data_IF_092765643784
#
_entry.id   IF_092765643784
#
_cell.length_a   1.000
_cell.length_b   1.000
_cell.length_c   1.000
_cell.angle_alpha   90.00
_cell.angle_beta   90.00
_cell.angle_gamma   90.00
#
_symmetry.space_group_name_H-M   'P 1'
#
loop_
_entity.id
_entity.type
_entity.pdbx_description
1 polymer ?
#
# COMPACT_ATOMS: atom_id res chain seq x y z
N UNK A 1 0.24 4.87 -34.35
CA UNK A 1 -1.18 6.24 -34.73
C UNK A 1 -1.90 5.66 -34.83
N UNK A 2 -2.77 4.49 -35.42
CA UNK A 2 -4.25 4.33 -35.81
C UNK A 2 -4.59 3.85 -34.39
N UNK A 3 -3.57 2.85 -33.72
CA UNK A 3 -3.72 2.18 -32.92
C UNK A 3 -4.31 2.76 -31.54
N UNK A 4 -3.71 3.63 -31.15
CA UNK A 4 -3.74 4.85 -30.36
C UNK A 4 -5.07 5.59 -30.17
N UNK A 5 -5.34 5.89 -31.57
CA UNK A 5 -6.84 6.98 -31.93
C UNK A 5 -7.66 6.08 -31.44
N UNK A 6 -7.46 4.81 -32.56
CA UNK A 6 -8.36 3.47 -31.73
C UNK A 6 -9.09 3.11 -30.52
N UNK A 7 -8.03 3.02 -29.27
CA UNK A 7 -8.16 2.76 -28.08
C UNK A 7 -8.64 3.74 -27.18
N UNK A 8 -8.43 5.56 -27.43
CA UNK A 8 -8.63 6.35 -27.28
C UNK A 8 -10.60 6.32 -27.58
N UNK A 9 -10.72 6.13 -28.62
CA UNK A 9 -11.93 5.93 -29.24
C UNK A 9 -13.06 4.99 -28.29
N UNK A 10 -12.31 4.05 -28.23
CA UNK A 10 -12.91 2.41 -27.33
C UNK A 10 -12.96 3.14 -25.65
N UNK A 11 -12.06 3.67 -25.31
CA UNK A 11 -11.83 4.16 -24.14
C UNK A 11 -13.08 5.65 -23.71
N UNK A 12 -13.41 5.92 -24.57
CA UNK A 12 -14.27 7.48 -24.62
C UNK A 12 -15.85 6.79 -24.79
N UNK A 13 -15.70 5.55 -25.90
CA UNK A 13 -16.92 5.01 -25.40
C UNK A 13 -17.83 4.77 -24.26
N UNK A 14 -16.46 3.50 -23.42
CA UNK A 14 -17.14 2.71 -22.55
C UNK A 14 -17.08 3.91 -21.25
N UNK A 15 -16.56 5.30 -21.52
CA UNK A 15 -16.54 6.23 -20.50
C UNK A 15 -18.25 6.69 -20.39
N UNK A 16 -19.17 7.01 -21.54
CA UNK A 16 -20.26 6.84 -21.82
C UNK A 16 -21.06 6.24 -21.21
N UNK A 17 -20.41 4.64 -21.23
CA UNK A 17 -21.48 3.84 -20.84
C UNK A 17 -21.16 3.90 -19.38
N UNK A 18 -20.39 4.07 -18.86
CA UNK A 18 -19.88 4.12 -17.58
C UNK A 18 -19.88 5.57 -16.32
N UNK A 19 -21.08 6.22 -16.57
CA UNK A 19 -21.77 7.45 -15.79
C UNK A 19 -21.67 7.14 -14.32
N UNK A 20 -22.12 6.07 -14.14
CA UNK A 20 -22.71 5.61 -12.67
C UNK A 20 -21.78 4.60 -12.20
N UNK A 21 -21.16 3.88 -12.46
CA UNK A 21 -20.09 3.80 -12.38
C UNK A 21 -18.59 3.89 -11.57
N UNK A 22 -18.39 3.32 -10.36
CA UNK A 22 -17.04 3.82 -9.78
C UNK A 22 -15.66 2.95 -10.56
N UNK A 23 -14.76 3.63 -10.22
CA UNK A 23 -13.26 3.11 -10.60
C UNK A 23 -13.06 2.04 -10.51
N UNK A 24 -13.56 1.47 -9.75
CA UNK A 24 -13.49 -0.46 -9.84
C UNK A 24 -14.34 -1.19 -10.81
N UNK A 25 -15.99 -1.02 -10.93
CA UNK A 25 -16.93 -1.13 -12.09
C UNK A 25 -16.58 -0.67 -13.60
N UNK A 26 -16.13 0.39 -13.44
CA UNK A 26 -15.19 1.13 -14.63
C UNK A 26 -13.79 -0.71 -15.10
N UNK A 27 -13.32 -0.49 -14.18
CA UNK A 27 -11.92 -1.76 -14.22
C UNK A 27 -12.62 -3.20 -14.65
N UNK A 28 -13.66 -2.99 -14.17
CA UNK A 28 -14.18 -4.61 -14.63
C UNK A 28 -14.96 -4.47 -16.08
N UNK A 29 -15.67 -3.24 -16.58
CA UNK A 29 -16.19 -2.97 -17.89
C UNK A 29 -14.58 -3.06 -18.68
N UNK A 30 -13.59 -2.34 -18.17
CA UNK A 30 -12.65 -2.54 -19.19
C UNK A 30 -12.23 -3.59 -19.46
N UNK A 31 -11.73 -4.23 -18.46
CA UNK A 31 -11.38 -6.01 -19.05
C UNK A 31 -12.09 -6.82 -19.20
N UNK A 32 -13.69 -6.75 -19.16
CA UNK A 32 -14.33 -7.09 -19.45
C UNK A 32 -14.92 -6.65 -21.57
N UNK A 33 -14.16 -5.85 -21.53
CA UNK A 33 -14.54 -5.02 -23.01
C UNK A 33 -13.21 -5.21 -24.08
N UNK A 34 -12.33 -4.66 -23.37
CA UNK A 34 -11.42 -5.08 -24.07
C UNK A 34 -10.85 -6.31 -24.03
N UNK A 35 -11.20 -7.54 -23.07
CA UNK A 35 -10.41 -8.84 -23.32
C UNK A 35 -9.23 -9.19 -23.70
N UNK A 36 -8.28 -8.30 -22.94
CA UNK A 36 -6.95 -8.76 -22.51
C UNK A 36 -6.73 -9.28 -21.13
N UNK A 37 -6.28 -10.34 -21.37
CA UNK A 37 -5.74 -11.47 -20.50
C UNK A 37 -4.35 -10.76 -20.04
N UNK A 38 -3.44 -11.10 -20.91
CA UNK A 38 -1.85 -10.45 -21.04
C UNK A 38 -1.88 -9.26 -21.98
N UNK A 39 -1.57 -7.57 -21.16
CA UNK A 39 -1.39 -6.78 -21.85
C UNK A 39 -0.15 -7.08 -22.80
N UNK A 40 0.38 -6.38 -24.24
CA UNK A 40 1.51 -6.81 -24.90
C UNK A 40 1.88 -5.43 -24.91
N UNK A 41 2.75 -4.89 -25.09
CA UNK A 41 3.96 -3.89 -24.72
C UNK A 41 3.39 -2.29 -25.39
N UNK A 42 3.07 -3.24 -26.83
CA UNK A 42 2.51 -1.64 -27.33
C UNK A 42 1.07 -1.36 -27.11
N UNK A 43 0.27 -2.52 -26.33
CA UNK A 43 -1.40 -1.65 -26.14
C UNK A 43 -0.88 -1.20 -24.49
N UNK A 44 0.48 -1.16 -23.68
CA UNK A 44 0.96 -0.64 -22.80
C UNK A 44 1.17 1.14 -22.68
N UNK A 45 2.19 1.08 -23.92
CA UNK A 45 2.36 2.07 -24.62
C UNK A 45 1.25 2.78 -25.06
N UNK A 46 0.27 2.35 -25.86
CA UNK A 46 -0.82 2.77 -26.79
C UNK A 46 -1.79 3.50 -25.36
N UNK A 47 -2.48 3.10 -24.04
CA UNK A 47 -2.91 3.01 -23.25
C UNK A 47 -2.05 4.68 -22.40
N UNK A 48 -0.40 4.11 -22.14
CA UNK A 48 0.13 5.65 -21.45
C UNK A 48 -0.01 6.72 -22.51
N UNK A 49 0.31 6.39 -23.67
CA UNK A 49 -0.11 7.80 -24.57
C UNK A 49 -1.58 8.31 -23.97
N UNK A 50 -2.70 7.35 -24.42
CA UNK A 50 -4.60 7.57 -23.99
C UNK A 50 -4.34 8.30 -22.41
N UNK A 51 -3.52 7.93 -21.99
CA UNK A 51 -4.07 8.27 -19.89
C UNK A 51 -3.53 10.06 -20.14
N UNK A 52 -1.49 9.99 -20.79
CA UNK A 52 -1.42 11.57 -20.56
C UNK A 52 -1.56 11.87 -21.87
N UNK A 53 -2.72 11.94 -22.76
CA UNK A 53 -3.56 12.98 -23.57
C UNK A 53 -5.09 13.05 -22.63
N UNK A 54 -5.48 12.09 -22.13
CA UNK A 54 -6.63 12.51 -21.69
C UNK A 54 -6.44 13.70 -20.39
N UNK A 55 -5.03 13.72 -19.91
CA UNK A 55 -5.27 14.82 -18.58
C UNK A 55 -4.69 16.20 -18.92
N UNK A 56 -4.07 15.74 -20.42
CA UNK A 56 -3.48 17.40 -20.93
C UNK A 56 -4.67 17.96 -21.52
N UNK A 57 -5.84 17.21 -22.01
CA UNK A 57 -7.21 17.93 -22.64
C UNK A 57 -7.73 17.95 -21.27
N UNK A 58 -8.04 17.74 -20.16
CA UNK A 58 -8.71 18.18 -18.84
C UNK A 58 -8.19 19.66 -18.38
N UNK A 59 -7.00 19.58 -18.43
CA UNK A 59 -6.37 20.60 -18.19
C UNK A 59 -6.54 21.48 -18.92
N UNK A 60 -6.71 22.04 -20.25
CA UNK A 60 -7.05 22.98 -21.19
C UNK A 60 -8.35 22.93 -21.06
N UNK A 61 -9.47 22.47 -20.76
CA UNK A 61 -10.75 22.86 -20.50
C UNK A 61 -10.97 23.32 -18.90
N UNK A 62 -9.79 23.18 -18.04
CA UNK A 62 -10.19 23.54 -16.52
C UNK A 62 -9.60 25.24 -16.67
N UNK A 63 -8.73 25.42 -17.55
CA UNK A 63 -7.88 26.51 -17.84
C UNK A 63 -9.22 27.85 -17.94
N UNK A 64 -10.18 27.50 -19.12
CA UNK A 64 -10.67 28.42 -19.44
C UNK A 64 -12.24 29.05 -18.79
N UNK A 65 -12.62 28.54 -17.38
CA UNK A 65 -13.50 29.16 -16.14
C UNK A 65 -12.94 29.84 -15.80
N UNK A 66 -13.66 31.35 -15.65
CA UNK A 66 -12.89 32.89 -15.18
C UNK A 66 -13.34 32.10 -13.82
N UNK A 67 -12.74 32.80 -13.12
CA UNK A 67 -12.28 32.80 -11.54
C UNK A 67 -13.94 33.86 -10.81
N UNK A 68 -14.96 33.00 -11.08
CA UNK A 68 -16.18 33.78 -10.75
C UNK A 68 -15.52 34.32 -8.82
N UNK A 69 -14.98 35.97 -9.21
CA UNK A 69 -15.68 36.57 -8.10
C UNK A 69 -16.76 37.25 -7.45
N UNK A 70 -17.49 36.17 -7.17
CA UNK A 70 -18.93 36.97 -5.73
C UNK A 70 -19.37 37.95 -6.59
N UNK A 71 -20.42 37.79 -7.45
CA UNK A 71 -21.45 38.60 -7.80
C UNK A 71 -22.87 38.10 -8.18
N UNK A 72 -23.88 38.45 -7.82
CA UNK A 72 -25.02 37.98 -7.49
C UNK A 72 -25.81 37.37 -8.81
N UNK A 73 -26.73 36.46 -8.74
CA UNK A 73 -27.80 36.79 -9.09
C UNK A 73 -28.18 36.32 -10.66
N UNK A 74 -28.77 34.98 -10.37
CA UNK A 74 -29.81 34.33 -11.53
C UNK A 74 -29.60 34.61 -12.90
N UNK A 75 -29.51 33.16 -13.47
CA UNK A 75 -29.78 32.72 -14.73
C UNK A 75 -29.30 31.41 -14.75
N UNK A 76 -30.74 30.57 -15.60
CA UNK A 76 -31.09 29.19 -16.07
C UNK A 76 -29.71 29.01 -17.27
N UNK A 77 -29.95 28.29 -17.35
CA UNK A 77 -29.29 27.02 -18.59
C UNK A 77 -28.50 27.77 -19.76
N UNK A 78 -27.57 26.75 -19.12
CA UNK A 78 -26.25 26.80 -20.23
C UNK A 78 -25.64 25.59 -19.99
N UNK A 79 -26.18 24.67 -20.85
CA UNK A 79 -25.43 23.41 -20.33
C UNK A 79 -24.27 23.07 -20.65
N UNK A 80 -23.03 23.19 -19.74
CA UNK A 80 -21.49 22.89 -20.29
C UNK A 80 -21.42 21.33 -20.09
N UNK A 81 -22.12 20.57 -21.06
CA UNK A 81 -22.44 19.00 -21.43
C UNK A 81 -20.34 18.67 -21.04
N UNK A 82 -19.72 19.40 -21.82
CA UNK A 82 -18.49 19.26 -21.95
C UNK A 82 -17.69 18.63 -21.14
N UNK A 83 -17.59 19.56 -19.88
CA UNK A 83 -16.73 19.35 -18.68
C UNK A 83 -16.76 17.70 -18.22
N UNK A 84 -17.80 16.94 -18.14
CA UNK A 84 -18.11 16.02 -17.72
C UNK A 84 -17.52 14.53 -18.10
N UNK A 85 -17.64 14.95 -19.97
CA UNK A 85 -17.08 14.24 -20.32
C UNK A 85 -15.36 13.48 -20.89
N UNK A 86 -14.79 15.00 -20.24
CA UNK A 86 -13.16 14.32 -20.45
C UNK A 86 -12.75 13.89 -18.73
N UNK A 87 -14.22 14.25 -17.85
CA UNK A 87 -13.32 13.93 -16.53
C UNK A 87 -13.87 12.26 -16.39
N UNK A 88 -14.88 12.16 -16.81
CA UNK A 88 -15.55 10.72 -17.01
C UNK A 88 -14.23 9.60 -18.05
N UNK A 89 -13.65 10.15 -19.02
CA UNK A 89 -12.51 9.84 -19.85
C UNK A 89 -11.18 9.15 -18.56
N UNK A 90 -10.77 10.65 -17.92
CA UNK A 90 -9.82 10.29 -17.04
C UNK A 90 -9.63 9.04 -16.13
N UNK A 91 -11.25 9.41 -15.41
CA UNK A 91 -12.08 7.96 -14.56
C UNK A 91 -11.32 6.99 -15.27
N UNK A 92 -12.20 6.52 -16.08
CA UNK A 92 -11.75 5.13 -17.30
C UNK A 92 -10.47 4.80 -17.32
N UNK A 93 -9.88 5.77 -17.88
CA UNK A 93 -8.09 5.80 -18.12
C UNK A 93 -7.43 4.89 -16.77
N UNK A 94 -7.62 5.87 -15.59
CA UNK A 94 -7.47 5.51 -14.25
C UNK A 94 -8.01 3.90 -13.96
N UNK A 95 -9.19 3.72 -14.49
CA UNK A 95 -9.39 2.42 -13.87
C UNK A 95 -8.67 1.05 -14.77
N UNK A 96 -8.29 1.06 -16.28
CA UNK A 96 -7.62 0.53 -17.21
C UNK A 96 -6.39 0.65 -16.70
N UNK A 97 -5.82 1.66 -16.13
CA UNK A 97 -4.22 1.83 -15.98
C UNK A 97 -3.94 0.82 -14.52
N UNK A 98 -4.96 0.88 -13.48
CA UNK A 98 -4.62 0.38 -12.58
C UNK A 98 -5.06 -0.78 -12.19
N UNK A 99 -6.05 -1.39 -13.68
CA UNK A 99 -6.02 -2.79 -13.86
C UNK A 99 -5.05 -3.28 -14.30
N UNK A 100 -4.12 -3.18 -15.53
CA UNK A 100 -2.74 -3.57 -16.56
C UNK A 100 -1.56 -3.47 -15.84
N UNK A 101 -1.64 -2.14 -14.76
CA UNK A 101 -0.51 -2.11 -14.10
C UNK A 101 -0.06 -2.67 -13.04
N UNK A 102 -1.08 -3.70 -12.53
CA UNK A 102 -0.79 -4.77 -11.51
C UNK A 102 -0.19 -5.75 -12.19
N UNK A 103 0.28 -6.62 -12.92
CA UNK A 103 1.25 -7.44 -13.60
C UNK A 103 2.16 -6.85 -14.30
N UNK A 104 2.49 -5.52 -14.07
CA UNK A 104 3.76 -4.72 -14.82
C UNK A 104 4.81 -4.91 -13.64
N UNK A 105 6.24 -4.11 -14.34
CA UNK A 105 7.71 -3.97 -14.04
C UNK A 105 7.27 -2.83 -13.73
N UNK A 106 7.95 -2.23 -12.03
CA UNK A 106 8.59 -1.04 -11.67
C UNK A 106 9.03 0.09 -12.28
N UNK A 107 9.35 -0.10 -13.23
CA UNK A 107 9.75 1.11 -14.33
C UNK A 107 8.43 1.76 -14.84
N UNK A 108 7.56 0.61 -15.26
CA UNK A 108 6.49 0.69 -16.37
C UNK A 108 5.60 1.70 -15.46
N UNK A 109 5.32 0.86 -13.92
CA UNK A 109 4.64 1.63 -12.53
C UNK A 109 4.97 3.04 -12.56
N UNK A 110 6.46 3.35 -12.54
CA UNK A 110 6.71 4.40 -12.14
C UNK A 110 6.33 5.56 -12.89
N UNK A 111 6.40 5.44 -14.64
CA UNK A 111 6.20 6.42 -15.85
C UNK A 111 5.06 6.37 -15.79
N UNK A 112 4.05 5.75 -15.48
CA UNK A 112 2.11 6.11 -14.95
C UNK A 112 2.47 6.62 -13.81
N UNK A 113 3.35 6.64 -13.15
CA UNK A 113 3.01 7.63 -11.67
C UNK A 113 3.45 8.85 -12.14
N UNK A 114 4.31 9.18 -12.77
CA UNK A 114 5.12 10.46 -12.85
C UNK A 114 4.29 11.41 -14.31
N UNK A 115 3.96 10.46 -15.18
CA UNK A 115 3.42 10.99 -15.85
C UNK A 115 2.11 11.02 -16.47
N UNK A 116 0.80 10.30 -15.62
CA UNK A 116 -0.09 9.92 -15.49
C UNK A 116 -1.01 10.51 -14.33
N UNK A 117 -0.83 9.59 -12.96
CA UNK A 117 -1.27 9.73 -11.64
C UNK A 117 -1.15 10.58 -11.15
N UNK A 118 0.12 11.58 -11.01
CA UNK A 118 0.55 12.83 -10.26
C UNK A 118 0.07 13.98 -11.23
N UNK A 119 0.17 14.17 -12.06
CA UNK A 119 -0.66 15.08 -12.82
C UNK A 119 -2.23 15.28 -12.96
N UNK A 120 -3.10 13.90 -12.87
CA UNK A 120 -4.36 13.45 -12.80
C UNK A 120 -4.68 14.10 -11.20
N UNK A 121 -3.97 13.65 -10.26
CA UNK A 121 -4.16 13.69 -8.92
C UNK A 121 -3.80 15.01 -8.27
N UNK A 122 -3.15 15.80 -9.11
CA UNK A 122 -2.85 18.14 -9.05
C UNK A 122 -4.40 18.28 -9.50
N UNK A 123 -4.66 17.76 -10.54
CA UNK A 123 -5.65 18.65 -10.93
C UNK A 123 -6.97 18.22 -10.27
N UNK A 124 -7.89 19.70 -9.82
CA UNK A 124 -9.15 19.42 -9.20
C UNK A 124 -10.42 18.94 -9.96
N UNK A 125 -9.76 19.28 -11.45
CA UNK A 125 -11.15 19.11 -12.13
C UNK A 125 -10.70 17.37 -13.09
N UNK A 126 -9.86 16.87 -13.26
CA UNK A 126 -9.56 15.49 -13.90
C UNK A 126 -10.53 14.53 -13.41
N UNK A 127 -10.64 14.25 -12.31
CA UNK A 127 -12.02 13.12 -11.42
C UNK A 127 -13.61 13.56 -11.68
N UNK A 128 -14.40 12.98 -11.62
CA UNK A 128 -15.68 13.59 -11.91
C UNK A 128 -16.25 13.48 -10.60
N UNK A 129 -15.90 12.75 -9.55
CA UNK A 129 -15.79 13.85 -7.91
C UNK A 129 -14.72 13.24 -6.80
N UNK A 130 -15.16 13.03 -5.59
CA UNK A 130 -14.09 12.82 -5.03
C UNK A 130 -14.14 11.56 -4.22
N UNK A 131 -15.60 10.51 -4.34
CA UNK A 131 -15.19 9.14 -4.39
C UNK A 131 -14.39 8.35 -5.50
N UNK A 132 -13.83 8.94 -6.78
CA UNK A 132 -13.60 8.50 -7.58
C UNK A 132 -12.07 8.80 -7.33
N UNK A 133 -11.65 10.09 -6.90
CA UNK A 133 -10.58 10.49 -6.27
C UNK A 133 -10.13 9.60 -5.05
N UNK A 134 -10.71 9.35 -4.03
CA UNK A 134 -10.18 8.60 -2.89
C UNK A 134 -10.12 6.62 -3.79
N UNK A 135 -10.97 6.72 -4.33
CA UNK A 135 -10.49 5.43 -4.91
C UNK A 135 -9.62 4.99 -6.11
N UNK A 136 -8.74 6.26 -6.87
CA UNK A 136 -8.00 6.11 -7.43
C UNK A 136 -6.24 6.54 -6.83
N UNK A 137 -6.76 7.05 -5.14
CA UNK A 137 -5.50 6.94 -4.56
C UNK A 137 -4.98 5.80 -3.71
N UNK A 138 -6.47 5.02 -3.46
CA UNK A 138 -6.57 3.98 -2.71
C UNK A 138 -6.02 2.59 -3.74
N UNK A 139 -6.80 2.64 -4.85
CA UNK A 139 -6.13 1.86 -6.05
C UNK A 139 -4.07 1.88 -6.19
N UNK A 140 -4.11 3.06 -6.48
CA UNK A 140 -2.52 3.54 -6.47
C UNK A 140 -1.79 2.75 -5.64
N UNK A 141 -2.22 3.25 -4.29
CA UNK A 141 -1.49 2.90 -3.04
C UNK A 141 -1.25 1.57 -2.79
N UNK A 142 -2.67 0.53 -3.27
CA UNK A 142 -3.01 -0.85 -3.29
C UNK A 142 -1.80 -1.41 -4.45
N UNK A 143 -2.29 -0.72 -5.88
CA UNK A 143 -0.98 -1.31 -6.83
C UNK A 143 0.35 -1.61 -6.46
N UNK A 144 1.12 -0.15 -5.49
CA UNK A 144 2.64 -0.01 -5.20
C UNK A 144 2.32 -1.59 -4.01
N UNK A 145 1.80 -1.66 -3.11
CA UNK A 145 1.98 -2.21 -1.88
C UNK A 145 1.85 -3.83 -2.45
N UNK A 146 0.95 -4.36 -3.03
CA UNK A 146 0.84 -5.75 -3.81
C UNK A 146 2.21 -5.91 -4.92
N UNK A 147 2.45 -5.16 -5.54
CA UNK A 147 3.73 -4.86 -6.39
C UNK A 147 5.37 -5.11 -5.72
N UNK A 148 5.06 -4.79 -3.82
CA UNK A 148 5.81 -4.24 -3.13
C UNK A 148 6.96 -3.49 -4.00
N UNK A 149 6.81 -1.90 -4.53
CA UNK A 149 6.85 -1.18 -5.34
C UNK A 149 7.22 -0.25 -4.11
N UNK A 150 8.30 -1.00 -3.10
CA UNK A 150 8.46 0.59 -1.52
C UNK A 150 8.87 1.78 -2.22
N UNK A 151 9.99 1.52 -3.09
CA UNK A 151 10.95 2.52 -3.81
C UNK A 151 9.73 3.96 -4.04
N UNK A 152 9.35 3.76 -4.84
CA UNK A 152 8.08 4.68 -5.86
C UNK A 152 6.86 4.94 -4.60
N UNK A 153 6.81 4.08 -3.26
CA UNK A 153 5.64 4.29 -2.59
C UNK A 153 6.20 5.56 -1.48
N UNK A 154 7.52 5.31 -1.09
CA UNK A 154 8.58 6.13 -0.93
C UNK A 154 8.44 7.29 -1.50
N UNK A 155 8.35 7.52 -2.33
CA UNK A 155 8.59 9.15 -3.61
C UNK A 155 7.37 9.24 -3.18
N UNK A 156 6.46 8.73 -3.58
CA UNK A 156 5.19 9.28 -3.16
C UNK A 156 4.72 9.85 -2.03
N UNK A 157 5.21 9.58 -0.88
CA UNK A 157 4.63 9.70 0.60
C UNK A 157 5.96 10.91 0.63
N UNK A 158 6.90 10.89 0.02
CA UNK A 158 7.84 12.24 0.26
C UNK A 158 7.00 13.58 -0.57
N UNK A 159 6.19 13.06 -1.72
CA UNK A 159 5.95 14.25 -2.39
C UNK A 159 4.66 14.44 -1.80
N UNK A 160 3.95 14.03 -0.42
CA UNK A 160 2.64 14.32 0.18
C UNK A 160 3.27 15.05 1.25
N UNK A 161 4.56 14.39 2.26
CA UNK A 161 4.81 15.26 3.22
C UNK A 161 5.31 16.63 2.35
N UNK A 162 6.22 16.83 1.74
CA UNK A 162 6.15 18.24 0.94
C UNK A 162 5.29 19.01 0.73
N UNK A 163 3.98 18.29 0.33
CA UNK A 163 3.19 19.15 0.45
C UNK A 163 2.66 19.53 1.16
N UNK A 164 2.15 18.79 2.82
CA UNK A 164 2.06 19.59 3.73
C UNK A 164 3.07 20.42 4.24
N UNK A 165 4.09 20.54 4.07
CA UNK A 165 5.05 21.67 4.66
C UNK A 165 4.64 22.73 3.85
N UNK A 166 4.69 22.96 2.51
CA UNK A 166 4.46 23.54 1.57
C UNK A 166 2.88 24.34 2.21
N UNK A 167 1.84 23.63 2.48
CA UNK A 167 0.86 24.33 2.73
C UNK A 167 0.74 25.03 4.17
N UNK A 168 1.94 24.55 4.91
CA UNK A 168 2.28 25.90 5.97
C UNK A 168 3.02 26.93 5.76
N UNK A 169 3.56 27.03 4.88
CA UNK A 169 4.22 28.56 4.04
C UNK A 169 2.72 29.22 3.55
N UNK A 170 3.37 30.39 3.81
CA UNK A 170 2.22 31.69 3.20
C UNK A 170 2.39 31.54 1.56
N UNK A 171 3.05 30.90 1.14
CA UNK A 171 3.46 31.37 -0.36
C UNK A 171 2.47 30.02 -1.06
N UNK A 172 1.36 30.23 -1.48
CA UNK A 172 0.64 28.96 -2.02
C UNK A 172 1.05 29.08 -3.72
N UNK A 173 2.00 29.53 -4.68
CA UNK A 173 2.27 29.83 -5.51
C UNK A 173 3.53 28.95 -5.76
N UNK A 174 4.20 27.91 -4.39
CA UNK A 174 4.85 27.19 -4.13
C UNK A 174 5.12 25.73 -4.63
N UNK A 175 6.00 25.26 -5.28
CA UNK A 175 6.16 24.00 -6.60
C UNK A 175 5.50 22.55 -6.01
N UNK A 176 5.02 22.94 -4.92
CA UNK A 176 4.25 21.38 -4.58
C UNK A 176 3.31 21.26 -5.47
N UNK A 177 3.38 20.50 -6.26
CA UNK A 177 2.45 19.96 -7.64
C UNK A 177 0.95 19.27 -6.58
N UNK A 178 0.65 19.23 -5.93
CA UNK A 178 -0.19 18.14 -5.24
C UNK A 178 -0.97 18.81 -4.06
N UNK A 179 -2.55 19.03 -4.52
CA UNK A 179 -3.41 19.57 -3.45
C UNK A 179 -3.66 19.10 -2.22
N UNK A 180 -3.55 19.77 -1.21
CA UNK A 180 -3.20 19.38 0.48
C UNK A 180 -4.38 18.46 0.63
N UNK A 181 -5.39 18.02 0.13
CA UNK A 181 -6.42 17.30 0.67
C UNK A 181 -6.17 15.96 -0.22
N UNK A 182 -5.58 15.92 -1.38
CA UNK A 182 -5.09 14.61 -1.84
C UNK A 182 -4.07 13.97 -1.02
N UNK A 183 -2.79 15.10 -0.91
CA UNK A 183 -1.69 14.59 -0.37
C UNK A 183 -2.43 13.87 1.03
N UNK A 184 -3.05 14.71 1.59
CA UNK A 184 -3.69 13.80 3.06
C UNK A 184 -4.59 12.71 2.73
N UNK A 185 -5.62 12.48 1.48
CA UNK A 185 -6.10 11.25 1.27
C UNK A 185 -5.22 9.84 1.15
N UNK A 186 -4.03 10.29 0.45
CA UNK A 186 -2.72 9.61 0.22
C UNK A 186 -2.00 8.83 0.71
N UNK A 187 -1.84 9.97 2.30
CA UNK A 187 -0.96 9.53 3.84
C UNK A 187 -2.08 8.86 3.96
N UNK A 188 -3.56 8.84 4.15
CA UNK A 188 -4.42 7.78 5.16
C UNK A 188 -4.49 6.62 4.64
N UNK A 189 -4.43 6.14 2.96
CA UNK A 189 -4.56 5.40 2.27
C UNK A 189 -3.11 4.62 2.44
N UNK A 190 -2.52 4.75 2.93
CA UNK A 190 -1.17 4.59 2.83
C UNK A 190 -1.01 3.78 4.09
N UNK A 191 -1.50 4.48 5.03
CA UNK A 191 -1.23 4.11 6.56
C UNK A 191 -2.15 2.67 6.49
N UNK A 192 -3.77 3.18 6.33
CA UNK A 192 -4.57 2.23 6.29
C UNK A 192 -4.26 0.85 5.56
N UNK A 193 -3.42 0.56 4.83
CA UNK A 193 -3.06 -0.19 3.71
C UNK A 193 -1.79 -0.93 4.21
N UNK A 194 -1.07 0.17 5.40
CA UNK A 194 0.31 -0.90 5.99
C UNK A 194 -0.32 -1.31 7.39
N UNK A 195 -1.18 -1.11 8.12
CA UNK A 195 -1.32 -1.25 9.19
C UNK A 195 -1.28 -2.65 9.06
N UNK A 196 -3.00 -3.38 8.55
CA UNK A 196 -2.77 -4.64 8.62
C UNK A 196 -1.70 -5.90 8.16
N UNK A 197 -1.19 -5.38 6.94
CA UNK A 197 0.45 -6.01 6.79
C UNK A 197 1.72 -6.29 8.31
N UNK A 198 1.69 -5.01 8.84
CA UNK A 198 2.65 -4.92 10.54
C UNK A 198 1.98 -6.15 11.06
N UNK A 199 0.50 -5.74 11.51
CA UNK A 199 -0.43 -6.92 12.15
C UNK A 199 -0.16 -8.11 12.64
N UNK A 200 -0.38 -8.55 10.95
CA UNK A 200 -0.04 -10.21 10.76
C UNK A 200 1.60 -10.22 11.12
N UNK A 201 2.22 -9.14 10.19
CA UNK A 201 4.26 -9.41 10.58
C UNK A 201 3.70 -10.22 12.14
N UNK A 202 3.42 -9.35 13.48
CA UNK A 202 3.60 -9.76 14.60
C UNK A 202 2.90 -11.07 15.23
N UNK A 203 2.07 -11.16 14.53
CA UNK A 203 1.20 -12.40 15.44
C UNK A 203 2.10 -13.56 14.20
N UNK A 204 2.65 -13.89 12.97
CA UNK A 204 3.37 -14.29 12.68
C UNK A 204 4.36 -14.71 13.60
N UNK A 205 5.34 -13.26 13.56
CA UNK A 205 6.62 -13.47 14.24
C UNK A 205 6.63 -13.59 16.35
N UNK A 206 5.23 -13.66 16.74
CA UNK A 206 4.96 -14.14 18.11
C UNK A 206 4.85 -15.52 18.13
N UNK A 207 3.81 -16.06 16.55
CA UNK A 207 4.04 -17.79 16.66
C UNK A 207 4.87 -18.30 16.31
N UNK A 208 5.55 -18.10 15.45
CA UNK A 208 7.23 -18.41 15.30
C UNK A 208 8.26 -18.80 16.11
N UNK A 209 8.21 -17.07 17.59
CA UNK A 209 8.68 -17.51 18.65
C UNK A 209 7.99 -18.35 19.29
N UNK A 210 6.48 -18.28 19.67
CA UNK A 210 6.32 -19.27 20.54
C UNK A 210 6.12 -20.93 19.92
N UNK A 211 6.18 -20.80 19.14
CA UNK A 211 6.70 -22.33 18.15
C UNK A 211 8.17 -22.96 18.50
N UNK A 212 8.83 -21.82 18.03
CA UNK A 212 9.97 -21.87 18.86
C UNK A 212 10.88 -22.13 19.60
N UNK A 213 10.37 -21.64 20.92
CA UNK A 213 10.35 -22.08 22.30
C UNK A 213 10.00 -22.98 22.69
N UNK A 214 8.39 -23.81 21.87
CA UNK A 214 8.15 -24.94 22.27
C UNK A 214 8.72 -25.90 21.54
N UNK A 215 9.49 -25.86 20.40
CA UNK A 215 10.27 -26.86 19.94
C UNK A 215 11.72 -26.64 20.64
N UNK A 216 12.06 -25.65 21.31
CA UNK A 216 13.14 -26.15 22.40
C UNK A 216 12.92 -27.04 23.60
N UNK A 217 12.10 -26.12 24.18
CA UNK A 217 11.55 -26.73 25.33
C UNK A 217 11.05 -27.98 24.85
N UNK A 218 10.66 -28.86 23.87
CA UNK A 218 10.22 -30.02 23.56
C UNK A 218 11.57 -30.72 23.21
N UNK A 219 13.05 -30.13 22.55
CA UNK A 219 14.27 -30.76 22.67
C UNK A 219 15.20 -30.86 23.56
N UNK A 220 14.74 -29.98 25.10
CA UNK A 220 15.15 -29.73 26.63
C UNK A 220 14.40 -31.12 26.95
N UNK A 221 13.26 -31.17 26.80
CA UNK A 221 12.01 -32.24 27.70
C UNK A 221 13.24 -33.73 27.05
N UNK A 222 13.76 -33.63 25.97
CA UNK A 222 13.94 -35.04 25.27
C UNK A 222 15.25 -34.95 25.71
N UNK A 223 16.34 -34.24 25.52
CA UNK A 223 17.71 -34.67 25.88
C UNK A 223 17.28 -34.66 27.08
N UNK A 224 16.86 -34.17 28.30
CA UNK A 224 16.92 -34.56 29.50
C UNK A 224 16.46 -36.01 30.49
N UNK A 225 15.38 -36.47 29.04
CA UNK A 225 15.05 -38.22 29.23
C UNK A 225 15.85 -38.97 28.50
N UNK A 226 16.60 -38.52 27.87
CA UNK A 226 17.73 -38.90 26.76
C UNK A 226 18.74 -39.23 28.14
N UNK A 227 19.07 -38.36 28.66
CA UNK A 227 20.05 -37.99 29.55
C UNK A 227 19.89 -39.17 31.07
N UNK A 228 18.53 -39.19 31.35
CA UNK A 228 18.39 -40.04 32.66
C UNK A 228 17.73 -41.61 32.00
N UNK A 229 17.62 -42.47 31.30
CA UNK A 229 17.78 -43.09 30.63
C UNK A 229 18.87 -43.66 30.32
N UNK A 230 20.28 -42.75 29.87
CA UNK A 230 21.60 -43.06 29.85
C UNK A 230 22.51 -43.65 31.05
N UNK A 231 21.93 -42.52 32.09
CA UNK A 231 21.91 -42.76 33.49
C UNK A 231 21.95 -43.69 33.90
N UNK A 232 20.57 -44.38 33.81
CA UNK A 232 19.87 -45.18 34.87
C UNK A 232 20.37 -46.86 33.43
N UNK A 233 20.50 -46.57 32.27
CA UNK A 233 21.19 -47.72 31.42
C UNK A 233 22.58 -48.00 31.85
N UNK A 234 23.28 -47.52 32.26
CA UNK A 234 24.76 -47.16 33.15
C UNK A 234 24.76 -47.50 34.21
N UNK A 235 23.65 -47.14 35.21
CA UNK A 235 23.98 -47.86 36.53
C UNK A 235 23.01 -49.68 36.59
N UNK A 236 22.54 -49.68 35.27
CA UNK A 236 22.20 -51.36 35.02
C UNK A 236 23.01 -52.12 34.30
N UNK A 237 23.71 -51.62 33.46
CA UNK A 237 24.91 -52.14 32.90
C UNK A 237 26.13 -52.43 33.85
N UNK A 238 26.55 -51.48 34.66
CA UNK A 238 27.22 -51.87 35.70
C UNK A 238 27.10 -52.70 36.86
N UNK A 239 25.74 -52.93 37.04
CA UNK A 239 25.24 -54.03 37.31
C UNK A 239 25.67 -55.31 36.63
N UNK A 240 25.40 -55.05 35.49
CA UNK A 240 25.61 -56.29 34.75
C UNK A 240 26.66 -56.80 34.04
N UNK A 241 27.47 -55.73 33.85
CA UNK A 241 28.89 -55.94 33.31
C UNK A 241 29.94 -56.50 34.15
N UNK A 242 29.08 -56.69 35.42
CA UNK A 242 29.89 -58.05 36.17
C UNK A 242 29.31 -59.64 35.90
N UNK A 243 28.99 -59.83 34.50
CA UNK A 243 28.18 -60.84 34.70
C UNK A 243 28.63 -61.09 32.56
N UNK A 244 28.78 -60.30 32.05
CA UNK A 244 28.60 -61.04 30.59
C UNK A 244 29.45 -59.88 29.56
N UNK A 245 30.67 -60.99 28.85
CA UNK A 245 31.13 -60.33 27.61
C UNK A 245 30.56 -61.18 26.49
N UNK A 246 30.47 -60.17 25.37
CA UNK A 246 30.64 -60.82 24.16
C UNK A 246 30.33 -59.34 23.51
N UNK A 247 31.21 -59.00 22.24
CA UNK A 247 30.64 -58.00 21.77
C UNK A 247 29.78 -58.05 19.80
N UNK A 248 29.15 -57.55 19.53
CA UNK A 248 28.69 -56.84 18.19
C UNK A 248 27.88 -55.93 17.69
N UNK A 249 28.84 -55.75 17.13
CA UNK A 249 28.16 -54.41 15.19
C UNK A 249 26.50 -53.81 15.47
N UNK A 250 26.74 -52.82 14.93
CA UNK A 250 26.82 -52.17 13.53
C UNK A 250 25.07 -51.26 13.76
N UNK A 251 25.19 -50.01 13.12
CA UNK A 251 24.32 -49.24 11.66
C UNK A 251 23.22 -48.13 12.61
N UNK A 252 23.46 -47.26 12.26
CA UNK A 252 22.54 -45.89 11.78
C UNK A 252 22.36 -45.12 11.16
N UNK A 253 21.17 -45.64 10.16
CA UNK A 253 21.21 -44.64 8.74
C UNK A 253 20.84 -43.87 9.29
N UNK A 254 20.90 -42.94 8.04
CA UNK A 254 20.96 -41.51 7.86
C UNK A 254 19.58 -41.28 6.61
N UNK A 255 18.31 -40.76 7.68
CA UNK A 255 17.33 -40.38 6.94
C UNK A 255 17.14 -38.72 6.65
N UNK A 256 17.75 -38.40 5.61
CA UNK A 256 17.58 -36.80 4.86
C UNK A 256 16.10 -36.32 4.76
N UNK A 257 15.66 -35.95 5.47
CA UNK A 257 14.02 -35.30 5.31
C UNK A 257 14.06 -33.90 4.21
N UNK A 258 12.85 -34.29 3.26
CA UNK A 258 12.58 -32.81 2.84
C UNK A 258 12.14 -31.76 3.17
N UNK A 259 12.40 -30.43 2.44
CA UNK A 259 11.98 -29.38 3.46
C UNK A 259 10.82 -28.23 2.37
N UNK A 260 9.60 -28.23 2.76
CA UNK A 260 8.83 -27.73 2.50
C UNK A 260 8.85 -25.95 2.39
N UNK A 261 9.73 -25.05 1.76
CA UNK A 261 9.85 -23.40 1.96
C UNK A 261 10.54 -22.90 0.99
N UNK A 262 9.09 -22.29 -0.01
CA UNK A 262 9.12 -20.95 -0.41
C UNK A 262 8.33 -19.73 -0.74
N UNK A 263 7.31 -20.14 0.17
CA UNK A 263 5.98 -19.31 0.34
C UNK A 263 5.97 -18.80 1.51
N UNK A 264 6.70 -18.91 2.53
CA UNK A 264 6.78 -18.34 3.87
C UNK A 264 7.50 -17.04 3.68
N UNK A 265 8.69 -17.11 2.77
CA UNK A 265 9.86 -16.02 3.38
C UNK A 265 9.55 -14.50 2.42
N UNK A 266 8.52 -14.98 1.70
CA UNK A 266 7.96 -13.58 0.49
C UNK A 266 6.80 -12.82 1.61
N UNK A 267 5.94 -13.43 2.26
CA UNK A 267 5.24 -13.04 3.21
C UNK A 267 5.64 -12.09 4.38
N UNK A 268 6.90 -12.69 5.01
CA UNK A 268 7.59 -12.06 5.83
C UNK A 268 8.25 -10.84 5.74
N UNK A 269 8.86 -11.02 4.23
CA UNK A 269 10.22 -9.86 4.13
C UNK A 269 8.80 -8.58 3.61
N UNK A 270 7.87 -8.85 2.95
CA UNK A 270 6.43 -8.03 2.62
C UNK A 270 6.07 -7.09 3.79
N UNK A 271 5.88 -7.59 4.88
CA UNK A 271 5.49 -7.71 6.26
C UNK A 271 6.81 -6.58 6.53
N UNK A 272 7.75 -6.74 6.62
CA UNK A 272 8.75 -6.15 7.34
C UNK A 272 9.40 -4.90 6.95
N UNK A 273 9.25 -4.95 5.35
CA UNK A 273 9.26 -3.94 4.99
C UNK A 273 7.82 -2.98 4.92
N UNK A 274 6.91 -3.31 5.04
CA UNK A 274 5.62 -2.42 5.50
C UNK A 274 6.13 -1.92 6.75
N UNK A 275 6.64 -3.06 7.81
CA UNK A 275 7.10 -2.01 8.95
C UNK A 275 7.67 -1.19 9.02
N UNK A 276 8.56 -1.11 8.50
CA UNK A 276 9.85 -0.09 8.06
C UNK A 276 9.32 0.74 7.37
N UNK A 277 8.26 0.61 6.47
CA UNK A 277 8.24 1.68 5.75
C UNK A 277 6.84 2.65 6.72
N UNK A 278 6.29 1.99 7.68
CA UNK A 278 5.16 2.30 8.07
C UNK A 278 5.98 3.87 9.62
N UNK A 279 6.93 3.24 9.82
CA UNK A 279 8.25 4.17 10.81
C UNK A 279 8.69 5.26 10.11
N UNK A 280 9.13 4.74 9.19
CA UNK A 280 9.63 5.65 8.13
C UNK A 280 8.51 6.77 7.57
N UNK A 281 7.46 6.40 7.79
CA UNK A 281 6.51 7.83 7.01
C UNK A 281 5.96 8.07 8.54
N UNK A 282 5.76 7.48 10.06
CA UNK A 282 5.75 8.37 11.03
C UNK A 282 6.61 9.41 11.39
N UNK A 283 7.66 9.25 11.06
CA UNK A 283 9.18 9.97 11.30
C UNK A 283 9.42 10.93 10.31
N UNK A 284 8.37 10.66 9.20
CA UNK A 284 8.30 12.27 8.33
C UNK A 284 7.16 13.46 8.53
N UNK A 285 6.18 12.50 9.06
CA UNK A 285 4.66 13.03 9.55
C UNK A 285 4.85 14.14 10.18
N UNK A 286 5.89 13.77 11.54
CA UNK A 286 5.95 14.47 12.61
C UNK A 286 6.75 15.52 12.51
N UNK A 287 7.68 16.18 11.51
CA UNK A 287 7.64 17.13 11.11
C UNK A 287 6.89 18.27 10.32
N UNK A 288 6.55 17.67 9.62
CA UNK A 288 5.52 18.15 8.55
C UNK A 288 4.52 18.42 9.52
N UNK A 289 3.91 17.81 10.60
CA UNK A 289 2.85 18.40 11.52
C UNK A 289 3.34 19.19 12.12
N UNK A 290 3.86 19.48 12.42
CA UNK A 290 4.68 20.62 13.33
C UNK A 290 5.03 21.87 12.99
N UNK A 291 5.18 21.90 11.56
CA UNK A 291 5.38 23.00 10.60
C UNK A 291 3.82 23.61 10.68
N UNK A 292 2.72 22.76 10.30
CA UNK A 292 1.78 23.18 10.25
C UNK A 292 0.50 23.71 11.57
N UNK A 293 0.82 22.88 12.37
CA UNK A 293 0.24 23.55 13.90
C UNK A 293 0.35 25.37 14.06
N UNK A 294 1.48 25.56 13.63
CA UNK A 294 1.71 27.27 13.27
C UNK A 294 0.98 27.96 12.29
N UNK A 295 0.67 27.18 11.36
CA UNK A 295 0.59 28.19 9.87
C UNK A 295 -1.09 28.92 10.25
N UNK A 296 -0.73 30.27 9.68
CA UNK A 296 -2.40 30.52 10.16
C UNK A 296 -3.29 30.44 8.86
N UNK A 297 -3.01 29.29 8.28
CA UNK A 297 -4.48 29.05 7.38
C UNK A 297 -4.79 27.78 8.44
N UNK A 298 -6.11 28.58 9.21
CA UNK A 298 -6.81 27.44 9.61
C UNK A 298 -7.77 26.47 8.76
N UNK A 299 -7.94 26.41 7.74
CA UNK A 299 -8.65 25.23 6.61
C UNK A 299 -7.66 24.22 6.55
N UNK A 300 -5.93 24.89 6.14
CA UNK A 300 -5.23 23.94 5.97
C UNK A 300 -5.15 23.10 6.89
N UNK A 301 -4.80 23.38 8.53
CA UNK A 301 -5.14 23.02 10.00
C UNK A 301 -5.93 21.73 9.95
N UNK A 302 -7.41 22.42 9.30
CA UNK A 302 -8.40 21.60 9.93
C UNK A 302 -8.42 20.15 9.59
N UNK A 303 -8.19 20.42 7.86
CA UNK A 303 -7.83 19.68 6.96
C UNK A 303 -6.81 18.21 7.38
N UNK A 304 -5.70 18.74 7.59
CA UNK A 304 -5.02 17.58 8.08
C UNK A 304 -5.13 17.08 8.94
N UNK A 305 -5.48 17.40 10.19
CA UNK A 305 -5.74 17.72 11.40
C UNK A 305 -6.55 16.58 11.82
N UNK A 306 -7.53 16.53 11.15
CA UNK A 306 -9.40 15.51 10.59
C UNK A 306 -8.45 14.68 9.84
N UNK A 307 -7.39 14.18 8.71
CA UNK A 307 -6.92 13.55 8.73
C UNK A 307 -5.75 12.50 9.70
N UNK A 308 -5.03 13.12 9.96
CA UNK A 308 -3.85 12.96 10.11
C UNK A 308 -3.87 12.33 11.77
N UNK A 309 -5.29 12.89 12.79
CA UNK A 309 -5.07 12.25 14.11
C UNK A 309 -5.56 10.92 13.97
N UNK A 310 -6.63 10.54 13.38
CA UNK A 310 -6.87 8.57 13.48
C UNK A 310 -6.37 8.06 12.67
N UNK A 311 -5.18 8.40 12.09
CA UNK A 311 -4.06 8.00 11.39
C UNK A 311 -2.72 7.61 12.28
N UNK A 312 -2.74 8.52 13.48
CA UNK A 312 -1.70 8.55 14.40
C UNK A 312 -2.31 7.75 15.40
N UNK A 313 -4.04 7.38 15.76
CA UNK A 313 -4.33 6.72 16.71
C UNK A 313 -4.37 5.38 16.38
N UNK A 314 -4.78 4.48 15.31
CA UNK A 314 -4.75 3.72 14.70
C UNK A 314 -3.78 3.12 14.65
N UNK A 315 -2.62 3.94 14.42
CA UNK A 315 -1.04 3.18 13.97
C UNK A 315 -0.56 3.34 15.63
N UNK A 316 -1.18 4.14 16.88
CA UNK A 316 -0.79 3.69 18.46
C UNK A 316 -0.89 2.80 18.73
N UNK A 317 -2.38 1.99 18.26
CA UNK A 317 -2.92 1.51 18.48
C UNK A 317 -2.58 -0.38 18.02
N UNK A 318 -2.06 -0.22 17.33
CA UNK A 318 -1.41 -0.93 15.80
C UNK A 318 -0.32 -1.52 16.79
N UNK A 319 0.58 -0.27 17.20
CA UNK A 319 1.96 -1.03 18.09
C UNK A 319 1.93 -0.84 19.04
N UNK A 320 0.96 -0.64 19.65
CA UNK A 320 1.43 -0.04 21.14
C UNK A 320 0.84 -1.24 22.30
N UNK A 321 0.31 -2.44 21.44
CA UNK A 321 -0.38 -3.16 22.31
C UNK A 321 0.46 -4.09 22.84
N UNK A 322 1.63 -4.55 22.67
CA UNK A 322 2.72 -5.05 22.97
C UNK A 322 3.38 -4.77 24.47
N UNK A 323 3.13 -3.35 24.60
CA UNK A 323 4.21 -2.40 25.83
C UNK A 323 3.39 -3.06 27.15
N UNK A 324 2.30 -2.38 27.18
CA UNK A 324 0.96 -3.07 28.59
C UNK A 324 0.87 -4.26 28.47
N UNK A 325 1.40 -5.26 28.04
CA UNK A 325 1.04 -6.27 28.08
C UNK A 325 2.25 -7.14 29.12
N UNK A 326 3.94 -6.65 28.79
CA UNK A 326 4.69 -6.94 29.52
C UNK A 326 5.01 -6.27 30.54
N UNK A 327 4.47 -5.00 30.98
CA UNK A 327 4.74 -4.21 32.33
C UNK A 327 3.64 -4.85 32.91
N UNK A 328 1.84 -5.80 32.73
CA UNK A 328 1.23 -6.51 33.75
C UNK A 328 1.90 -7.90 33.91
N UNK A 329 2.76 -8.53 32.94
CA UNK A 329 3.16 -9.94 33.81
C UNK A 329 4.54 -9.33 35.11
N UNK A 330 5.02 -8.46 34.76
CA UNK A 330 6.14 -8.38 35.48
C UNK A 330 5.79 -7.39 37.10
N UNK A 331 4.86 -7.03 37.19
CA UNK A 331 3.77 -6.38 38.14
C UNK A 331 3.11 -7.51 39.27
N UNK A 332 2.71 -8.36 38.57
CA UNK A 332 1.87 -9.79 38.92
C UNK A 332 3.25 -10.67 39.72
N UNK A 333 4.32 -11.05 39.47
CA UNK A 333 5.01 -11.46 40.06
C UNK A 333 5.98 -10.87 40.84
N UNK A 334 5.88 -9.48 41.95
CA UNK A 334 6.07 -9.27 42.90
C UNK A 334 4.90 -8.96 44.01
#
# INVERSE_FOLDING_TARGET
MNSVLILHGRLAALSACAEKLDVRGRAAMVSVALEIASPSQQFLSDLYDVCTLSVASSKCTAGNAPDDSLSSTGSVSGECVSGGSAAQLCATCTAAALHYLSQQDGRVVQQFLDAFFLPLLSQRAALPDKTCRLQACTGLVALLISNRLWSQLEQLVRRCCHALETAATVDPGGASKLPLPVACTLLTVTVQQLCPLVSVAEELTAGVQAWTRGVWHRREVHRREVHRREVHRREVQDDASRLSCTPNDKERHLIRGATPASNGENTVTTAANAANMLRWLLSQLRPALRSLLPSPSASARQTALRVLVPITLNVAQACGEEDVRHVSETESRR
#
